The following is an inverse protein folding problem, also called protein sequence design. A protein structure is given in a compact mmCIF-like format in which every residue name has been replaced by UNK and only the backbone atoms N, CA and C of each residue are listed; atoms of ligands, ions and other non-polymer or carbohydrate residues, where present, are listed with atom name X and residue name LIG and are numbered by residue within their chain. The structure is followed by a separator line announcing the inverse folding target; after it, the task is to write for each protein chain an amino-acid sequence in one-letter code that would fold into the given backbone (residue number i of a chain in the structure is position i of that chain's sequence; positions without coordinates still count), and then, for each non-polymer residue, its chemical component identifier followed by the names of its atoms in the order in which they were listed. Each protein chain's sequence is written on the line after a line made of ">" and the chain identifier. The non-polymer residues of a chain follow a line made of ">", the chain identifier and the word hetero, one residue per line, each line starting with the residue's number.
data_IF_390111718490
#
_entry.id   IF_390111718490
#
_cell.length_a   1.000
_cell.length_b   1.000
_cell.length_c   1.000
_cell.angle_alpha   90.00
_cell.angle_beta   90.00
_cell.angle_gamma   90.00
#
_symmetry.space_group_name_H-M   'P 1'
#
loop_
_entity.id
_entity.type
_entity.pdbx_description
1 polymer ?
#
# COMPACT_ATOMS: atom_id res chain seq x y z
N UNK A 1 -11.76 -18.35 20.43
CA UNK A 1 -12.55 -16.76 21.21
C UNK A 1 -12.35 -15.97 19.81
N UNK A 2 -13.55 -15.19 19.69
CA UNK A 2 -13.29 -14.15 18.53
C UNK A 2 -12.25 -13.24 18.46
N UNK A 3 -11.90 -13.30 17.47
CA UNK A 3 -11.00 -12.02 17.12
C UNK A 3 -10.68 -10.81 17.86
N UNK A 4 -9.65 -10.15 18.48
CA UNK A 4 -9.73 -8.88 19.17
C UNK A 4 -8.68 -8.54 18.63
N UNK A 5 -8.43 -6.59 19.17
CA UNK A 5 -7.09 -5.85 18.86
C UNK A 5 -6.01 -6.63 19.59
N UNK A 6 -6.58 -6.81 20.82
CA UNK A 6 -5.03 -6.86 21.70
C UNK A 6 -4.72 -8.62 20.89
N UNK A 7 -5.06 -9.49 20.84
CA UNK A 7 -4.65 -10.63 19.83
C UNK A 7 -3.77 -9.88 18.67
N UNK A 8 -4.33 -9.24 17.81
CA UNK A 8 -3.43 -8.59 16.88
C UNK A 8 -2.21 -7.90 17.21
N UNK A 9 -2.43 -6.85 18.38
CA UNK A 9 -1.32 -5.93 18.89
C UNK A 9 -0.61 -7.10 19.65
N UNK A 10 -0.48 -7.84 19.93
CA UNK A 10 0.29 -9.10 20.62
C UNK A 10 0.98 -10.05 19.13
N UNK A 11 0.14 -9.81 18.03
CA UNK A 11 0.71 -10.73 17.23
C UNK A 11 1.85 -9.43 16.41
N UNK A 12 1.73 -8.22 16.54
CA UNK A 12 2.69 -6.89 15.81
C UNK A 12 3.59 -7.19 16.99
N UNK A 13 3.73 -7.25 18.17
CA UNK A 13 5.01 -7.38 18.88
C UNK A 13 6.10 -8.56 18.23
N UNK A 14 5.27 -10.21 18.35
CA UNK A 14 6.35 -10.93 17.80
C UNK A 14 6.51 -10.26 16.95
N UNK A 15 6.12 -10.17 15.45
CA UNK A 15 6.56 -10.17 14.36
C UNK A 15 7.56 -9.16 14.21
N UNK A 16 7.38 -7.61 14.90
CA UNK A 16 8.37 -6.49 15.05
C UNK A 16 9.74 -6.86 15.61
N UNK A 17 10.06 -7.87 16.57
CA UNK A 17 10.92 -8.53 17.18
C UNK A 17 11.70 -9.65 15.96
N UNK A 18 11.00 -10.26 15.60
CA UNK A 18 11.57 -11.57 14.46
C UNK A 18 11.91 -10.62 13.76
N UNK A 19 11.52 -9.63 13.05
CA UNK A 19 11.91 -9.03 11.38
C UNK A 19 12.85 -7.80 11.77
N UNK A 20 13.04 -7.51 13.24
CA UNK A 20 14.49 -6.42 13.37
C UNK A 20 15.29 -7.27 12.54
N UNK A 21 16.70 -6.22 12.11
CA UNK A 21 16.16 -4.90 11.79
C UNK A 21 15.17 -4.29 10.34
N UNK A 22 14.73 -5.34 10.00
CA UNK A 22 14.43 -5.16 8.67
C UNK A 22 13.31 -3.85 8.31
N UNK A 23 12.54 -3.58 9.33
CA UNK A 23 12.07 -2.30 10.00
C UNK A 23 12.58 -1.11 8.68
N UNK A 24 14.28 -0.99 9.02
CA UNK A 24 14.20 0.40 8.44
C UNK A 24 14.86 0.03 7.40
N UNK A 25 14.94 -1.29 6.37
CA UNK A 25 14.74 -1.50 4.74
C UNK A 25 13.59 -1.00 4.46
N UNK A 26 12.15 -1.56 5.44
CA UNK A 26 10.95 -1.23 4.79
C UNK A 26 10.75 0.23 4.71
N UNK A 27 11.65 1.23 5.36
CA UNK A 27 11.33 2.58 5.57
C UNK A 27 12.65 3.36 4.09
N UNK A 28 13.72 2.64 3.63
CA UNK A 28 14.22 2.97 2.81
C UNK A 28 13.34 2.69 1.38
N UNK A 29 12.89 1.63 1.15
CA UNK A 29 11.71 0.90 0.28
C UNK A 29 10.91 2.17 0.31
N UNK A 30 9.78 2.35 1.96
CA UNK A 30 9.24 3.55 1.38
C UNK A 30 9.45 4.33 0.81
N UNK A 31 10.56 5.26 1.10
CA UNK A 31 11.27 6.93 0.46
C UNK A 31 11.66 6.40 -0.90
N UNK A 32 12.01 5.04 -1.22
CA UNK A 32 12.47 4.81 -2.50
C UNK A 32 11.21 5.19 -3.83
N UNK A 33 10.11 4.74 -3.24
CA UNK A 33 8.97 5.46 -3.89
C UNK A 33 9.02 6.70 -4.64
N UNK A 34 9.68 8.05 -4.23
CA UNK A 34 9.31 9.50 -4.22
C UNK A 34 11.00 9.67 -5.38
N UNK A 35 11.59 8.81 -5.53
CA UNK A 35 12.56 9.08 -6.42
C UNK A 35 12.34 9.54 -8.01
N UNK A 36 11.50 8.75 -8.07
CA UNK A 36 10.46 8.93 -9.92
C UNK A 36 9.89 10.40 -9.66
N UNK A 37 9.32 11.29 -8.93
CA UNK A 37 9.12 12.62 -8.81
C UNK A 37 10.15 13.45 -9.32
N UNK A 38 11.80 12.98 -8.93
CA UNK A 38 12.62 13.65 -9.03
C UNK A 38 13.60 13.54 -10.46
N UNK A 39 14.09 12.23 -10.13
CA UNK A 39 14.66 11.68 -11.20
C UNK A 39 13.89 10.96 -12.34
N UNK A 40 12.85 11.41 -12.99
CA UNK A 40 11.85 10.23 -13.58
C UNK A 40 12.85 9.28 -15.05
N UNK A 41 12.78 8.34 -15.26
CA UNK A 41 13.12 7.17 -16.15
C UNK A 41 12.79 5.54 -16.32
N UNK A 42 13.10 4.79 -16.66
CA UNK A 42 12.83 3.48 -16.78
C UNK A 42 13.16 2.72 -15.67
N UNK A 43 14.29 2.90 -15.80
CA UNK A 43 15.07 2.28 -14.69
C UNK A 43 14.59 2.42 -13.04
N UNK A 44 14.49 4.08 -12.58
CA UNK A 44 13.38 3.96 -11.69
C UNK A 44 12.12 3.25 -11.51
N UNK A 45 11.11 3.59 -12.63
CA UNK A 45 10.04 2.80 -12.47
C UNK A 45 10.02 1.16 -12.30
N UNK A 46 10.98 0.58 -12.67
CA UNK A 46 11.20 -0.77 -12.62
C UNK A 46 11.45 -1.00 -11.15
N UNK A 47 12.62 -0.26 -10.77
CA UNK A 47 12.80 -0.12 -9.32
C UNK A 47 11.70 -0.20 -8.40
N UNK A 48 10.58 1.37 -8.64
CA UNK A 48 9.77 1.09 -7.67
C UNK A 48 8.65 0.39 -8.06
N UNK A 49 7.94 0.06 -9.11
CA UNK A 49 7.01 -1.29 -9.13
C UNK A 49 7.83 -2.75 -8.62
N UNK A 50 9.26 -2.79 -8.47
CA UNK A 50 10.18 -3.80 -8.18
C UNK A 50 9.98 -3.82 -6.41
N UNK A 51 9.86 -2.20 -6.16
CA UNK A 51 9.89 -2.32 -4.13
C UNK A 51 7.95 -2.48 -3.62
N UNK A 52 7.11 -2.18 -4.79
CA UNK A 52 5.87 -2.76 -4.58
C UNK A 52 5.61 -3.64 -4.65
N UNK A 53 6.10 -4.94 -5.55
CA UNK A 53 6.19 -6.21 -5.59
C UNK A 53 6.53 -7.14 -4.60
N UNK A 54 7.79 -6.29 -3.88
CA UNK A 54 8.35 -6.67 -2.80
C UNK A 54 7.72 -6.38 -1.41
N UNK A 55 7.26 -5.29 -1.62
CA UNK A 55 6.19 -5.38 -0.17
C UNK A 55 5.03 -6.24 0.10
N UNK A 56 3.89 -6.38 -1.26
CA UNK A 56 3.07 -6.90 -1.20
C UNK A 56 3.41 -8.64 -0.89
N UNK A 57 4.53 -8.93 -1.70
CA UNK A 57 5.01 -10.16 -1.22
C UNK A 57 5.37 -10.69 0.00
N UNK A 58 6.86 -9.72 0.38
CA UNK A 58 6.51 -9.77 2.08
C UNK A 58 5.44 -9.82 2.99
N UNK A 59 4.58 -8.78 2.91
CA UNK A 59 3.23 -8.99 3.50
C UNK A 59 2.47 -10.20 3.24
N UNK A 60 2.25 -11.01 2.26
CA UNK A 60 1.94 -12.06 2.45
C UNK A 60 2.80 -13.31 2.49
N UNK A 61 3.89 -13.51 2.27
CA UNK A 61 4.60 -14.58 2.52
C UNK A 61 5.07 -14.52 4.15
N UNK A 62 5.68 -13.68 4.54
CA UNK A 62 6.38 -13.05 5.98
C UNK A 62 5.62 -12.56 7.21
N UNK A 63 4.58 -11.64 6.68
CA UNK A 63 3.76 -11.24 7.59
C UNK A 63 2.06 -12.20 7.49
N UNK A 64 1.62 -12.71 6.51
CA UNK A 64 0.01 -13.60 6.84
C UNK A 64 0.57 -14.83 7.31
N UNK A 65 1.55 -15.87 6.26
CA UNK A 65 1.78 -17.45 6.21
C UNK A 65 1.83 -17.91 8.17
N UNK A 66 2.93 -16.68 8.58
CA UNK A 66 3.02 -17.23 10.05
C UNK A 66 2.10 -16.99 10.76
N UNK A 67 1.17 -15.98 10.51
CA UNK A 67 -0.07 -15.60 11.63
C UNK A 67 -1.21 -16.82 10.74
N UNK A 68 -1.42 -17.56 9.87
CA UNK A 68 -2.35 -18.46 9.10
C UNK A 68 -1.76 -19.74 9.77
N UNK A 69 -1.04 -20.04 9.97
CA UNK A 69 -0.37 -21.23 10.92
C UNK A 69 -1.59 -20.98 12.21
N UNK A 70 -1.36 -20.05 12.57
CA UNK A 70 -2.26 -20.09 13.83
C UNK A 70 -3.76 -19.76 13.77
N UNK A 71 -4.57 -19.57 12.70
CA UNK A 71 -5.84 -19.13 12.66
C UNK A 71 -6.11 -19.80 10.93
N UNK A 72 -6.31 -20.76 10.42
CA UNK A 72 -6.33 -21.27 9.25
C UNK A 72 -7.08 -20.09 8.14
N UNK A 73 -8.10 -19.01 8.72
CA UNK A 73 -9.06 -18.59 7.61
C UNK A 73 -7.94 -16.88 7.41
N UNK A 74 -6.65 -16.97 7.77
CA UNK A 74 -5.72 -16.21 7.24
C UNK A 74 -4.63 -16.23 5.98
N UNK A 75 -5.03 -17.48 5.73
CA UNK A 75 -4.35 -18.02 4.54
C UNK A 75 -5.38 -17.54 3.37
N UNK A 76 -6.45 -17.05 3.71
CA UNK A 76 -7.08 -15.82 2.80
C UNK A 76 -6.19 -14.44 2.04
N UNK A 77 -5.96 -13.65 3.59
CA UNK A 77 -5.21 -12.68 3.26
C UNK A 77 -3.61 -12.65 2.76
N UNK A 78 -2.98 -14.20 3.19
CA UNK A 78 -1.79 -14.20 2.45
C UNK A 78 -1.59 -14.34 1.19
N UNK A 79 -2.88 -15.27 0.54
CA UNK A 79 -2.87 -15.19 -0.79
C UNK A 79 -3.43 -14.13 -1.71
N UNK A 80 -4.34 -13.54 -1.48
CA UNK A 80 -4.75 -11.90 -1.60
C UNK A 80 -3.57 -10.92 -1.84
N UNK A 81 -2.48 -10.83 -0.88
CA UNK A 81 -1.52 -10.11 -0.83
C UNK A 81 -0.22 -10.50 -1.90
N UNK A 82 0.27 -11.81 -1.87
CA UNK A 82 0.56 -12.85 -2.72
C UNK A 82 0.40 -12.70 -4.42
N UNK A 83 -0.98 -12.11 -4.51
CA UNK A 83 -1.26 -12.57 -6.09
C UNK A 83 -1.04 -11.33 -6.31
N UNK A 84 -1.42 -10.06 -5.56
CA UNK A 84 -0.86 -9.00 -5.64
C UNK A 84 0.47 -8.48 -5.96
N UNK A 85 1.07 -9.45 -5.00
CA UNK A 85 2.87 -8.95 -5.43
C UNK A 85 2.72 -9.71 -6.59
N UNK A 86 2.70 -10.66 -7.04
CA UNK A 86 2.75 -11.61 -8.13
C UNK A 86 2.13 -10.74 -9.86
N UNK A 87 1.21 -9.77 -9.53
CA UNK A 87 0.45 -8.91 -10.30
C UNK A 87 1.52 -7.53 -10.74
N UNK A 88 2.30 -6.98 -9.27
CA UNK A 88 3.08 -6.15 -9.44
C UNK A 88 4.63 -6.59 -10.06
N UNK A 89 4.67 -8.18 -9.79
CA UNK A 89 6.11 -8.38 -11.07
C UNK A 89 5.72 -8.86 -12.45
N UNK A 90 4.58 -8.97 -12.62
CA UNK A 90 3.90 -8.95 -14.40
C UNK A 90 3.92 -7.49 -14.68
N UNK A 91 3.82 -6.32 -14.12
CA UNK A 91 3.58 -5.31 -14.43
C UNK A 91 5.52 -4.17 -14.68
N UNK A 92 5.86 -5.34 -13.73
CA UNK A 92 7.78 -4.52 -13.58
C UNK A 92 8.36 -5.27 -15.11
N UNK A 93 7.90 -6.53 -14.89
CA UNK A 93 8.82 -7.61 -16.25
C UNK A 93 7.94 -6.91 -17.60
N UNK A 94 6.86 -6.37 -17.76
CA UNK A 94 6.47 -6.03 -18.83
C UNK A 94 6.58 -4.30 -19.22
N UNK A 95 7.06 -3.69 -18.09
CA UNK A 95 7.16 -2.77 -18.15
C UNK A 95 6.27 -1.43 -18.68
N UNK A 96 4.89 -1.83 -17.72
CA UNK A 96 3.14 -1.31 -17.37
C UNK A 96 3.35 -0.12 -17.24
N UNK A 97 4.06 0.01 -16.07
CA UNK A 97 4.16 1.35 -14.81
C UNK A 97 4.83 2.39 -15.60
N UNK A 98 4.72 3.66 -15.10
CA UNK A 98 5.71 4.80 -15.54
C UNK A 98 5.01 5.91 -14.14
N UNK A 99 5.72 6.20 -13.75
CA UNK A 99 6.01 7.04 -12.07
C UNK A 99 6.19 8.68 -13.21
N UNK A 100 5.93 9.60 -12.47
CA UNK A 100 6.62 10.75 -12.31
C UNK A 100 5.36 11.83 -11.41
N UNK A 101 5.76 13.07 -11.96
CA UNK A 101 4.62 14.20 -11.16
C UNK A 101 3.73 14.09 -12.34
N UNK A 102 2.68 13.91 -11.38
CA UNK A 102 1.47 13.76 -12.33
C UNK A 102 0.41 15.04 -12.52
N UNK A 103 -0.63 15.38 -12.26
CA UNK A 103 -1.64 16.50 -11.71
C UNK A 103 -1.68 16.97 -10.62
N UNK A 104 -1.29 18.51 -9.85
CA UNK A 104 -0.88 19.29 -8.95
C UNK A 104 -1.90 18.18 -7.30
N UNK A 105 -3.29 17.69 -8.09
CA UNK A 105 -3.98 17.08 -6.92
C UNK A 105 -3.49 15.82 -6.52
N UNK A 106 -3.11 15.13 -7.66
CA UNK A 106 -2.34 13.55 -7.45
C UNK A 106 -0.79 13.53 -6.57
N UNK A 107 -0.12 14.18 -7.48
CA UNK A 107 0.81 14.75 -6.66
C UNK A 107 0.49 15.05 -5.30
N UNK A 108 0.06 15.99 -4.46
CA UNK A 108 -0.23 16.35 -3.19
C UNK A 108 -0.66 15.16 -2.20
N UNK A 109 -1.86 14.49 -3.04
CA UNK A 109 -2.55 13.68 -2.11
C UNK A 109 -1.41 11.92 -2.47
N UNK A 110 -0.82 12.16 -3.10
CA UNK A 110 0.36 10.99 -2.80
C UNK A 110 1.17 11.11 -2.19
N UNK A 111 1.76 12.14 -2.28
CA UNK A 111 2.65 12.52 -0.87
C UNK A 111 2.54 12.46 0.21
N UNK A 112 1.11 12.95 0.57
CA UNK A 112 0.11 12.86 2.19
C UNK A 112 -0.09 11.26 2.33
N UNK A 113 -0.16 10.01 1.33
CA UNK A 113 -0.51 9.03 1.50
C UNK A 113 0.94 8.34 2.01
N UNK A 114 2.19 8.71 0.49
CA UNK A 114 3.54 8.42 1.52
C UNK A 114 3.51 9.09 2.94
N UNK A 115 3.28 10.10 3.13
CA UNK A 115 3.79 10.20 4.82
C UNK A 115 3.29 10.19 5.62
N UNK A 116 1.71 9.59 5.52
CA UNK A 116 0.77 8.86 6.40
C UNK A 116 1.61 7.61 6.47
N UNK A 117 1.89 6.94 5.11
CA UNK A 117 2.39 5.47 5.50
C UNK A 117 3.68 5.17 6.07
N UNK A 118 4.44 6.38 6.08
CA UNK A 118 5.50 6.47 6.88
C UNK A 118 5.85 6.83 8.16
N UNK A 119 4.99 7.93 9.02
CA UNK A 119 5.14 8.97 9.89
C UNK A 119 3.54 8.65 10.20
N UNK A 120 2.88 9.09 9.44
CA UNK A 120 1.38 9.50 10.05
C UNK A 120 0.90 8.20 11.04
N UNK A 121 0.86 7.25 10.14
CA UNK A 121 0.55 5.37 10.46
C UNK A 121 0.81 5.19 12.33
N UNK A 122 2.43 5.19 11.89
CA UNK A 122 2.94 5.32 13.32
C UNK A 122 2.86 6.33 14.73
N UNK A 123 2.22 7.74 13.95
CA UNK A 123 2.53 8.35 15.11
C UNK A 123 0.80 8.51 15.47
N UNK A 124 0.35 7.56 14.65
CA UNK A 124 -1.30 7.95 15.05
C UNK A 124 -1.60 6.67 16.14
N UNK A 125 -0.80 5.52 15.67
CA UNK A 125 -0.78 4.54 16.63
C UNK A 125 -0.18 5.13 17.76
N UNK A 126 1.10 5.62 18.13
CA UNK A 126 1.85 5.86 18.98
C UNK A 126 0.71 6.58 20.14
N UNK A 127 -0.11 7.26 19.20
CA UNK A 127 -1.20 8.32 19.85
C UNK A 127 -2.24 7.75 20.62
N UNK A 128 -2.40 6.84 20.51
CA UNK A 128 -3.57 6.11 20.81
C UNK A 128 -3.31 4.81 21.48
N UNK A 129 -1.72 4.93 21.64
CA UNK A 129 -1.12 4.22 22.47
C UNK A 129 -0.94 2.80 21.98
N UNK A 130 -0.44 2.83 21.13
CA UNK A 130 0.32 1.65 20.02
C UNK A 130 1.66 1.87 19.95
N UNK A 131 2.53 1.27 21.10
CA UNK A 131 4.12 1.70 21.53
C UNK A 131 4.67 0.26 21.13
N UNK A 132 5.97 0.52 20.51
CA UNK A 132 6.90 -0.99 20.19
C UNK A 132 6.68 -1.88 21.40
N UNK A 133 6.47 -2.93 21.58
CA UNK A 133 6.51 -3.57 19.80
C UNK A 133 5.64 -3.64 19.32
N UNK A 134 4.51 -3.06 19.75
CA UNK A 134 3.01 -3.41 19.53
C UNK A 134 2.83 -2.71 18.13
N UNK A 135 3.28 -1.50 17.84
CA UNK A 135 3.44 -0.68 16.68
C UNK A 135 3.35 -1.27 15.14
N UNK A 136 2.39 -1.22 14.28
CA UNK A 136 3.00 -1.05 12.89
C UNK A 136 3.87 -0.10 12.14
N UNK A 137 5.00 -0.26 12.33
CA UNK A 137 6.20 0.79 12.51
C UNK A 137 6.49 1.25 10.75
N UNK A 138 6.28 0.04 10.14
CA UNK A 138 6.54 0.50 8.49
C UNK A 138 5.83 -0.33 7.22
N UNK A 139 5.99 0.12 6.75
CA UNK A 139 5.03 -0.40 5.15
C UNK A 139 5.60 -2.09 5.13
N UNK A 140 5.96 -2.96 6.06
CA UNK A 140 5.85 -4.38 6.27
C UNK A 140 4.80 -5.13 7.07
N UNK A 141 3.89 -3.91 7.53
CA UNK A 141 2.70 -3.92 7.54
C UNK A 141 1.72 -3.80 6.64
N UNK A 142 0.37 -4.53 7.02
CA UNK A 142 -0.66 -4.32 5.30
C UNK A 142 -1.24 -3.25 5.58
N UNK A 143 -1.56 -2.56 6.47
CA UNK A 143 -1.99 -1.47 6.51
C UNK A 143 -1.13 0.16 5.41
N UNK A 144 0.01 -0.02 6.22
CA UNK A 144 0.95 0.84 5.76
C UNK A 144 1.24 0.75 4.58
N UNK A 145 1.24 -0.58 3.76
CA UNK A 145 2.13 -0.90 2.79
C UNK A 145 0.85 -0.65 1.81
N UNK A 146 -0.55 -0.33 2.40
CA UNK A 146 -1.61 -0.67 0.83
C UNK A 146 -1.51 1.10 0.70
N UNK A 147 -1.54 2.09 1.92
CA UNK A 147 -1.80 3.06 1.84
C UNK A 147 -0.50 4.18 0.54
N UNK A 148 0.80 3.31 0.89
CA UNK A 148 1.90 3.56 0.29
C UNK A 148 1.64 3.03 -0.98
N UNK A 149 1.11 2.11 -1.48
CA UNK A 149 0.42 1.65 -2.81
C UNK A 149 -0.29 2.52 -3.34
N UNK A 150 -1.47 3.27 -2.80
CA UNK A 150 -2.44 4.03 -3.18
C UNK A 150 -1.35 5.19 -3.41
N UNK A 151 -0.62 5.86 -2.70
CA UNK A 151 0.15 6.94 -2.86
C UNK A 151 1.26 7.07 -3.93
N UNK A 152 1.83 5.78 -4.12
CA UNK A 152 2.57 5.87 -5.39
C UNK A 152 1.77 5.56 -6.90
N UNK A 153 0.36 4.87 -7.10
CA UNK A 153 -0.32 5.10 -7.90
C UNK A 153 -1.14 6.29 -8.22
N UNK A 154 -1.03 7.08 -7.09
CA UNK A 154 -1.42 8.74 -7.83
C UNK A 154 -0.40 9.09 -8.51
N UNK A 155 1.23 8.44 -8.21
CA UNK A 155 2.28 9.12 -8.92
C UNK A 155 2.17 8.36 -10.84
N UNK A 156 1.48 7.05 -10.47
CA UNK A 156 1.56 6.39 -12.24
C UNK A 156 0.49 7.39 -13.01
N UNK A 157 1.91 7.48 -14.03
CA UNK A 157 0.82 8.07 -15.16
C UNK A 157 0.28 7.27 -16.61
N UNK A 158 -0.99 6.73 -15.48
CA UNK A 158 -1.96 5.59 -15.44
C UNK A 158 -1.68 3.84 -14.50
N UNK A 159 -2.46 3.63 -14.22
CA UNK A 159 -2.15 2.31 -13.68
C UNK A 159 -3.23 1.18 -14.44
N UNK A 160 -3.15 0.44 -14.69
CA UNK A 160 -4.16 -1.08 -14.96
C UNK A 160 -5.09 -0.93 -13.59
N UNK A 161 -6.06 -1.20 -14.27
CA UNK A 161 -7.73 -1.37 -13.57
C UNK A 161 -7.70 -2.22 -12.43
N UNK A 162 -6.76 -3.41 -13.12
CA UNK A 162 -6.62 -5.00 -12.08
C UNK A 162 -5.88 -4.79 -10.65
N UNK A 163 -4.75 -3.80 -10.81
CA UNK A 163 -4.16 -3.59 -9.66
C UNK A 163 -4.58 -3.13 -8.67
N UNK A 164 -5.88 -2.49 -9.26
CA UNK A 164 -6.64 -1.66 -8.15
C UNK A 164 -7.27 -2.28 -7.19
N UNK A 165 -7.86 -3.45 -7.96
CA UNK A 165 -8.72 -4.28 -7.21
C UNK A 165 -8.32 -4.94 -5.67
N UNK A 166 -7.64 -5.96 -5.64
CA UNK A 166 -6.53 -6.06 -4.22
C UNK A 166 -6.28 -4.93 -3.32
N UNK A 167 -6.00 -4.03 -3.68
CA UNK A 167 -5.60 -2.81 -2.77
C UNK A 167 -6.68 -2.09 -2.23
N UNK A 168 -8.27 -2.53 -3.41
CA UNK A 168 -9.54 -1.72 -2.72
C UNK A 168 -10.08 -2.55 -1.51
N UNK A 169 -10.02 -3.54 -2.41
CA UNK A 169 -10.70 -4.81 -1.01
C UNK A 169 -10.18 -4.86 0.05
N UNK A 170 -8.58 -4.47 0.27
CA UNK A 170 -8.18 -4.74 1.56
C UNK A 170 -8.49 -3.18 2.20
N UNK A 171 -7.98 -1.89 1.29
CA UNK A 171 -8.86 -0.81 2.10
C UNK A 171 -9.81 -0.76 2.79
N UNK A 172 -10.98 -1.53 1.90
CA UNK A 172 -12.33 -1.46 3.02
C UNK A 172 -12.17 -2.60 3.73
N UNK A 173 -11.72 -3.28 4.55
CA UNK A 173 -11.25 -3.77 5.39
C UNK A 173 -10.82 -3.15 6.90
N UNK A 174 -10.49 -2.03 6.27
CA UNK A 174 -10.05 -0.36 7.25
C UNK A 174 -11.08 -0.18 8.03
N UNK A 175 -12.49 -0.61 7.50
CA UNK A 175 -13.74 -0.04 8.53
C UNK A 175 -13.60 -1.29 9.91
N UNK A 176 -13.74 -2.46 9.75
CA UNK A 176 -13.30 -3.57 10.51
C UNK A 176 -12.35 -3.08 11.37
N UNK A 177 -11.25 -2.51 10.77
CA UNK A 177 -9.57 -2.58 11.48
C UNK A 177 -10.24 -1.70 12.39
N UNK A 178 -10.86 -0.48 12.80
CA UNK A 178 -11.68 0.56 12.85
C UNK A 178 -12.41 0.02 14.43
N UNK A 179 -13.45 -0.35 13.51
CA UNK A 179 -14.23 -0.91 14.59
C UNK A 179 -13.66 -1.51 15.84
N UNK A 180 -12.61 -1.66 15.55
CA UNK A 180 -11.79 -3.29 16.77
C UNK A 180 -11.11 -2.09 17.61
N UNK A 181 -10.68 -0.48 17.24
CA UNK A 181 -10.15 0.24 17.41
C UNK A 181 -8.75 0.68 17.15
N UNK A 182 -8.48 0.35 16.25
CA UNK A 182 -7.59 0.67 15.19
C UNK A 182 -7.60 1.65 14.05
N UNK A 183 -7.20 3.06 15.11
CA UNK A 183 -7.46 3.88 14.70
C UNK A 183 -6.96 4.56 13.46
N UNK A 184 -5.09 4.58 13.50
CA UNK A 184 -4.50 4.46 12.22
C UNK A 184 -5.09 3.94 11.24
N UNK A 185 -5.81 2.87 11.11
CA UNK A 185 -6.75 2.66 9.61
C UNK A 185 -7.57 3.67 8.95
N UNK A 186 -8.04 4.54 9.73
CA UNK A 186 -9.12 5.64 8.78
C UNK A 186 -7.72 6.14 8.08
N UNK A 187 -6.75 6.31 7.71
CA UNK A 187 -5.65 6.77 6.55
C UNK A 187 -5.70 5.51 5.82
N UNK A 188 -5.97 4.05 6.20
CA UNK A 188 -6.20 3.06 4.92
C UNK A 188 -7.69 3.26 4.59
N UNK A 189 -8.73 3.45 4.59
CA UNK A 189 -9.35 3.36 4.34
C UNK A 189 -10.28 4.90 3.34
N UNK A 190 -9.60 6.22 3.95
CA UNK A 190 -9.45 7.62 3.15
C UNK A 190 -8.66 6.81 2.12
N UNK A 191 -7.05 6.69 1.94
CA UNK A 191 -6.33 6.38 1.14
C UNK A 191 -7.38 5.43 -0.15
N UNK A 192 -7.95 4.30 0.33
CA UNK A 192 -8.44 3.47 -0.58
C UNK A 192 -9.74 4.08 -1.52
N UNK A 193 -10.26 5.11 -0.77
CA UNK A 193 -11.57 5.63 -1.37
C UNK A 193 -11.11 7.14 -2.73
N UNK A 194 -10.10 7.72 -1.82
CA UNK A 194 -9.80 8.92 -2.76
C UNK A 194 -9.10 8.10 -3.64
N UNK A 195 -7.79 7.13 -3.61
CA UNK A 195 -6.69 6.51 -4.48
C UNK A 195 -7.81 6.17 -5.73
N UNK A 196 -8.79 5.30 -5.77
CA UNK A 196 -9.79 4.66 -6.39
C UNK A 196 -10.21 5.59 -6.92
N UNK A 197 -11.00 6.80 -6.89
CA UNK A 197 -11.85 7.95 -7.33
C UNK A 197 -10.83 8.65 -8.11
N UNK A 198 -9.87 9.09 -7.88
CA UNK A 198 -9.25 9.92 -8.46
C UNK A 198 -8.48 9.31 -9.62
N UNK A 199 -7.34 8.01 -9.55
CA UNK A 199 -7.08 6.85 -10.38
C UNK A 199 -8.17 6.86 -11.63
N UNK A 200 -9.50 6.34 -11.26
CA UNK A 200 -10.01 6.09 -12.03
C UNK A 200 -10.80 7.23 -13.14
N UNK A 201 -10.90 8.07 -12.07
CA UNK A 201 -11.64 9.27 -12.90
C UNK A 201 -10.49 10.25 -14.09
N UNK A 202 -9.29 9.97 -13.46
CA UNK A 202 -8.33 10.59 -14.24
C UNK A 202 -8.38 9.18 -15.90
N UNK A 203 -8.13 8.10 -15.72
CA UNK A 203 -8.61 7.26 -16.75
C UNK A 203 -9.51 7.22 -17.91
N UNK A 204 -10.42 7.78 -16.86
CA UNK A 204 -11.95 7.70 -18.02
C UNK A 204 -11.82 9.28 -18.87
N UNK A 205 -11.11 10.07 -18.23
CA UNK A 205 -10.89 11.15 -18.73
C UNK A 205 -9.83 10.82 -19.88
N UNK A 206 -8.79 10.49 -19.45
CA UNK A 206 -7.93 10.22 -20.81
C UNK A 206 -8.21 9.04 -21.61
N UNK A 207 -9.06 8.42 -21.34
CA UNK A 207 -10.12 7.59 -22.74
C UNK A 207 -10.96 8.03 -23.26
N UNK A 208 -11.35 9.27 -22.04
CA UNK A 208 -12.83 9.87 -23.67
C UNK A 208 -11.59 10.78 -24.38
N UNK A 209 -10.83 11.33 -23.89
CA UNK A 209 -10.00 12.71 -24.35
C UNK A 209 -9.46 11.92 -26.14
N UNK A 210 -8.85 10.25 -26.02
CA UNK A 210 -8.53 9.84 -26.75
C UNK A 210 -9.42 9.19 -27.82
N UNK A 211 -11.00 9.30 -27.57
CA UNK A 211 -11.88 8.65 -28.37
C UNK A 211 -12.78 10.15 -29.30
N UNK A 212 -12.41 11.39 -28.66
CA UNK A 212 -12.67 12.60 -29.38
C UNK A 212 -12.37 12.27 -30.57
N UNK A 213 -13.71 12.78 -31.26
CA UNK A 213 -13.34 12.82 -32.99
C UNK A 213 -12.31 13.96 -33.09
N UNK A 214 -11.27 13.64 -34.09
CA UNK A 214 -10.86 14.54 -34.76
C UNK A 214 -11.63 16.02 -35.85
N UNK A 215 -11.54 17.38 -34.87
CA UNK A 215 -12.66 17.93 -35.24
C UNK A 215 -11.96 18.71 -36.45
N UNK A 216 -12.33 18.71 -37.45
CA UNK A 216 -11.66 18.50 -39.08
C UNK A 216 -12.39 20.66 -39.59
#
# INVERSE_FOLDING_TARGET
>A
MPFSLEMLLDYFAVYNERIWPMQLLGYVAGLLVLVPLFRPGKAWNRVVTGVLALLWLWVGLVFWVPAASQMAMLYAPAALFAVQGVLFLNALVRGHLTYGPAGRVDTILGLAFVAYALAGYPLVGLGVGHVYPHAALSPLFPCPAIVLTFGLLLFARGAPRHLLIIPTLWALSGLLWLYLGMFEDAGLVIAGVLGVVLITARERAARRAANAPLQA
#
